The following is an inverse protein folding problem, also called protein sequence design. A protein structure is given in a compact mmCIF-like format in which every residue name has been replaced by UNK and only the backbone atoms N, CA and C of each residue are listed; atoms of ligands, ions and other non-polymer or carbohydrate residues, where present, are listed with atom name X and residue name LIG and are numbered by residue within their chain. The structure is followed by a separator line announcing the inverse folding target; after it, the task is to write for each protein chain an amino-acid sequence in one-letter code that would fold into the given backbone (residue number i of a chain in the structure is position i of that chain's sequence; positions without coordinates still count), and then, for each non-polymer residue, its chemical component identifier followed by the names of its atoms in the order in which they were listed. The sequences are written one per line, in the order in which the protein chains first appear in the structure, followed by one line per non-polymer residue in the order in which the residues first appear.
data_IF_713829783277
#
_entry.id   IF_713829783277
#
_cell.length_a   1.000
_cell.length_b   1.000
_cell.length_c   1.000
_cell.angle_alpha   90.00
_cell.angle_beta   90.00
_cell.angle_gamma   90.00
#
_symmetry.space_group_name_H-M   'P 1'
#
loop_
_entity.id
_entity.type
_entity.pdbx_description
1 polymer ?
#
# COMPACT_ATOMS: atom_id res chain seq x y z
N UNK A 1 23.18 -21.59 12.62
CA UNK A 1 22.24 -21.06 12.21
C UNK A 1 20.85 -21.58 12.50
N UNK A 2 19.88 -21.01 12.84
CA UNK A 2 18.88 -21.63 13.52
C UNK A 2 18.13 -21.49 12.50
N UNK A 3 17.12 -21.52 11.46
CA UNK A 3 16.18 -21.64 10.69
C UNK A 3 14.59 -20.87 11.70
N UNK A 4 14.03 -19.88 11.86
CA UNK A 4 12.70 -19.78 12.07
C UNK A 4 11.98 -19.48 11.08
N UNK A 5 10.26 -20.10 11.47
CA UNK A 5 9.51 -20.60 10.21
C UNK A 5 9.17 -18.63 10.19
N UNK A 6 8.88 -18.15 9.03
CA UNK A 6 7.83 -16.52 8.59
C UNK A 6 6.80 -17.01 9.99
N UNK A 7 6.94 -15.84 10.81
CA UNK A 7 5.22 -15.62 11.72
C UNK A 7 5.72 -16.13 12.82
N UNK A 8 6.38 -17.30 13.12
CA UNK A 8 7.19 -17.60 14.86
C UNK A 8 7.91 -17.11 15.33
N UNK A 9 8.93 -15.75 14.19
CA UNK A 9 9.75 -15.53 14.81
C UNK A 9 9.77 -14.74 15.90
N UNK A 10 8.25 -13.80 16.44
CA UNK A 10 8.62 -13.06 17.72
C UNK A 10 8.15 -14.08 18.59
N UNK A 11 8.17 -14.93 18.81
CA UNK A 11 8.33 -16.25 19.83
C UNK A 11 9.31 -16.97 19.85
N UNK A 12 10.51 -16.56 19.48
CA UNK A 12 11.93 -16.93 19.60
C UNK A 12 12.92 -15.90 19.39
N UNK A 13 13.85 -16.41 20.73
CA UNK A 13 14.74 -15.27 21.57
C UNK A 13 15.95 -16.40 21.15
N UNK A 14 17.15 -15.28 20.75
CA UNK A 14 18.35 -15.22 20.69
C UNK A 14 18.98 -15.11 22.29
N UNK A 15 19.98 -16.00 22.91
CA UNK A 15 20.97 -16.00 23.83
C UNK A 15 22.23 -16.21 23.49
N UNK A 16 22.82 -14.67 23.32
CA UNK A 16 24.24 -14.85 23.37
C UNK A 16 24.94 -14.57 24.71
N UNK A 17 26.05 -15.75 24.56
CA UNK A 17 27.12 -15.85 26.05
C UNK A 17 28.02 -15.28 24.76
N UNK A 18 29.16 -14.17 25.70
CA UNK A 18 30.42 -13.77 25.24
C UNK A 18 31.08 -13.61 26.66
N UNK A 19 32.45 -13.91 26.84
CA UNK A 19 32.86 -13.81 28.05
C UNK A 19 33.51 -12.28 28.40
N UNK A 20 33.30 -11.35 27.71
CA UNK A 20 33.20 -10.36 28.17
C UNK A 20 31.58 -9.69 28.93
N UNK A 21 30.79 -10.70 28.79
CA UNK A 21 29.35 -10.22 29.03
C UNK A 21 28.64 -10.81 30.38
N UNK A 22 29.17 -10.23 32.06
CA UNK A 22 28.40 -10.75 32.99
C UNK A 22 27.67 -11.83 32.77
N UNK A 23 26.41 -11.11 31.82
CA UNK A 23 24.90 -12.08 31.61
C UNK A 23 25.10 -12.13 30.76
N UNK A 24 24.33 -13.53 29.86
CA UNK A 24 23.85 -14.12 29.05
C UNK A 24 22.87 -12.30 28.50
N UNK A 25 23.33 -11.87 27.04
CA UNK A 25 22.43 -10.94 26.26
C UNK A 25 21.33 -11.53 25.79
N UNK A 26 20.16 -10.87 25.78
CA UNK A 26 18.58 -11.83 25.54
C UNK A 26 18.71 -10.94 24.43
N UNK A 27 18.58 -11.46 22.77
CA UNK A 27 17.85 -10.23 21.70
C UNK A 27 16.38 -11.00 21.30
N UNK A 28 15.76 -10.12 21.63
CA UNK A 28 14.30 -10.72 21.03
C UNK A 28 14.58 -10.16 19.61
N UNK A 29 13.20 -11.00 18.90
CA UNK A 29 12.98 -10.10 17.42
C UNK A 29 12.18 -9.04 17.53
N UNK A 30 12.83 -8.08 16.70
CA UNK A 30 12.10 -6.51 16.80
C UNK A 30 11.14 -6.99 16.07
N UNK A 31 9.31 -6.83 16.74
CA UNK A 31 8.15 -6.42 16.31
C UNK A 31 8.45 -5.84 15.20
N UNK A 32 8.26 -5.50 13.94
CA UNK A 32 7.74 -4.27 13.19
C UNK A 32 7.67 -3.33 14.02
N UNK A 33 7.38 -2.11 14.23
CA UNK A 33 6.90 -1.12 14.78
C UNK A 33 5.45 -0.63 14.50
N UNK A 34 4.97 -0.52 15.50
CA UNK A 34 3.30 -0.76 15.48
C UNK A 34 2.88 0.71 14.55
N UNK A 35 3.58 1.65 14.33
CA UNK A 35 3.86 2.75 13.25
C UNK A 35 3.39 2.08 11.76
N UNK A 36 4.42 0.97 11.79
CA UNK A 36 4.49 0.66 9.82
C UNK A 36 3.36 0.28 9.57
N UNK A 37 2.52 -0.69 10.60
CA UNK A 37 0.85 -1.34 9.85
C UNK A 37 0.57 0.11 9.35
N UNK A 38 0.01 1.15 10.24
CA UNK A 38 -1.08 2.16 9.75
C UNK A 38 -0.61 3.26 8.42
N UNK A 39 0.67 3.25 8.47
CA UNK A 39 1.54 3.80 7.43
C UNK A 39 1.10 3.49 6.04
N UNK A 40 1.24 1.54 5.99
CA UNK A 40 1.20 1.19 5.00
C UNK A 40 -0.20 1.42 4.35
N UNK A 41 -1.16 1.39 4.95
CA UNK A 41 -2.33 1.37 5.07
C UNK A 41 -3.13 3.05 4.49
N UNK A 42 -2.57 3.69 5.15
CA UNK A 42 -2.53 5.46 4.75
C UNK A 42 -2.11 5.45 3.39
N UNK A 43 -0.65 4.87 2.88
CA UNK A 43 -0.25 5.12 1.45
C UNK A 43 -1.01 3.92 0.25
N UNK A 44 -1.53 3.37 1.16
CA UNK A 44 -2.67 2.03 0.32
C UNK A 44 -3.76 2.72 -0.36
N UNK A 45 -4.10 3.83 0.83
CA UNK A 45 -5.70 4.36 0.52
C UNK A 45 -5.00 5.76 -0.20
N UNK A 46 -4.44 6.32 -0.11
CA UNK A 46 -3.86 7.43 -0.47
C UNK A 46 -3.96 7.31 -2.29
N UNK A 47 -3.08 5.51 -2.71
CA UNK A 47 -2.94 5.45 -4.03
C UNK A 47 -4.45 5.06 -4.65
N UNK A 48 -5.32 4.32 -4.12
CA UNK A 48 -6.82 3.88 -4.81
C UNK A 48 -7.60 4.97 -4.62
N UNK A 49 -7.13 6.33 -3.57
CA UNK A 49 -8.04 7.66 -3.77
C UNK A 49 -7.91 8.32 -5.22
N UNK A 50 -6.49 8.73 -5.40
CA UNK A 50 -5.88 8.97 -6.70
C UNK A 50 -6.55 8.50 -7.86
N UNK A 51 -6.16 7.49 -7.76
CA UNK A 51 -6.22 6.42 -9.32
C UNK A 51 -8.32 6.44 -9.26
N UNK A 52 -8.57 6.41 -8.64
CA UNK A 52 -10.13 6.43 -8.50
C UNK A 52 -10.78 7.99 -8.76
N UNK A 53 -10.21 8.59 -8.36
CA UNK A 53 -10.14 10.59 -8.89
C UNK A 53 -9.71 11.02 -9.92
N UNK A 54 -8.63 10.37 -10.78
CA UNK A 54 -8.98 10.76 -12.05
C UNK A 54 -9.74 9.74 -12.55
N UNK A 55 -9.74 8.56 -12.48
CA UNK A 55 -10.69 7.74 -13.63
C UNK A 55 -12.11 8.52 -13.58
N UNK A 56 -12.83 8.93 -12.30
CA UNK A 56 -14.27 9.64 -12.13
C UNK A 56 -14.01 11.14 -13.05
N UNK A 57 -12.81 11.98 -12.77
CA UNK A 57 -12.81 13.84 -13.73
C UNK A 57 -12.54 12.98 -15.03
N UNK A 58 -12.13 11.74 -15.09
CA UNK A 58 -11.38 11.97 -16.80
C UNK A 58 -13.14 11.25 -16.91
N UNK A 59 -13.65 10.77 -16.82
CA UNK A 59 -14.81 10.26 -17.26
C UNK A 59 -16.18 11.08 -16.81
N UNK A 60 -16.15 11.86 -16.36
CA UNK A 60 -17.08 12.99 -16.24
C UNK A 60 -16.13 14.27 -17.26
N UNK A 61 -14.94 14.63 -17.76
CA UNK A 61 -14.56 15.13 -18.29
C UNK A 61 -15.16 14.53 -20.05
N UNK A 62 -15.38 13.34 -20.39
CA UNK A 62 -15.51 12.54 -21.65
C UNK A 62 -17.15 12.62 -21.48
N UNK A 63 -18.16 12.23 -20.93
CA UNK A 63 -19.37 13.17 -20.73
C UNK A 63 -19.86 14.40 -21.07
N UNK A 64 -18.96 15.23 -20.40
CA UNK A 64 -19.38 16.90 -21.12
C UNK A 64 -18.84 17.20 -22.63
N UNK A 65 -17.74 16.42 -22.66
CA UNK A 65 -17.58 16.62 -24.41
C UNK A 65 -17.91 15.85 -25.12
N UNK A 66 -18.82 14.72 -25.03
CA UNK A 66 -19.83 13.58 -25.79
C UNK A 66 -21.18 14.70 -25.76
N UNK A 67 -21.38 14.94 -24.45
CA UNK A 67 -22.77 15.64 -24.27
C UNK A 67 -23.09 16.65 -25.37
N UNK A 68 -21.79 17.29 -26.06
CA UNK A 68 -21.99 18.26 -26.42
C UNK A 68 -22.15 18.05 -28.11
N UNK A 69 -22.09 17.09 -28.68
CA UNK A 69 -22.06 16.41 -30.05
C UNK A 69 -23.02 16.14 -29.96
N UNK A 70 -24.17 16.97 -30.72
CA UNK A 70 -25.65 16.45 -31.15
C UNK A 70 -25.31 15.64 -32.52
N UNK A 71 -26.21 14.76 -32.95
CA UNK A 71 -26.01 14.10 -33.69
C UNK A 71 -25.90 15.32 -35.03
N UNK A 72 -24.79 15.19 -36.21
CA UNK A 72 -25.06 16.20 -36.96
C UNK A 72 -25.73 15.98 -37.98
N UNK A 73 -26.94 16.33 -38.51
CA UNK A 73 -27.80 16.46 -39.17
C UNK A 73 -27.07 16.85 -40.53
N UNK A 74 -27.16 15.68 -41.09
CA UNK A 74 -26.36 16.16 -42.61
C UNK A 74 -28.52 16.57 -43.00
N UNK A 75 -27.98 17.99 -43.42
CA UNK A 75 -28.32 18.57 -44.27
C UNK A 75 -28.02 18.52 -45.86
N UNK A 76 -28.75 17.88 -46.91
CA UNK A 76 -28.54 17.55 -48.17
C UNK A 76 -29.91 17.43 -48.50
N UNK A 77 -30.23 18.14 -49.44
CA UNK A 77 -31.43 18.45 -49.90
C UNK A 77 -31.43 17.19 -51.19
N UNK A 78 -32.25 16.71 -51.59
CA UNK A 78 -32.50 16.35 -53.40
C UNK A 78 -34.39 16.44 -53.55
#
# INVERSE_FOLDING_TARGET
AVVVPSGQEQRYTCHVQHEGLAEPVTRRWESPPRLTIPIVGIVAGLLVFVVSGTMVAGAVLWRKISGGKGPGYSHAAR
#
